data_IF_271247561253
#
_entry.id   IF_271247561253
#
_cell.length_a   1.000
_cell.length_b   1.000
_cell.length_c   1.000
_cell.angle_alpha   90.00
_cell.angle_beta   90.00
_cell.angle_gamma   90.00
#
_symmetry.space_group_name_H-M   'P 1'
#
loop_
_entity.id
_entity.type
_entity.pdbx_description
1 polymer ?
#
# COMPACT_ATOMS: atom_id res chain seq x y z
N UNK A 1 6.57 -16.94 -9.07
CA UNK A 1 6.38 -16.41 -10.10
C UNK A 1 6.69 -14.55 -10.63
N UNK A 2 7.20 -14.63 -9.94
CA UNK A 2 7.08 -12.13 -10.10
C UNK A 2 7.46 -12.71 -11.95
N UNK A 3 8.09 -13.51 -12.61
CA UNK A 3 8.51 -12.94 -13.79
C UNK A 3 6.59 -13.58 -15.17
N UNK A 4 5.99 -13.62 -14.31
CA UNK A 4 4.63 -13.70 -14.98
C UNK A 4 4.18 -12.60 -14.77
N UNK A 5 4.22 -11.40 -13.97
CA UNK A 5 3.46 -10.39 -13.73
C UNK A 5 4.50 -9.05 -13.99
N UNK A 6 3.61 -8.13 -14.85
CA UNK A 6 4.70 -6.68 -14.92
C UNK A 6 4.12 -5.86 -13.37
N UNK A 7 3.50 -6.08 -12.22
CA UNK A 7 3.41 -5.22 -11.57
C UNK A 7 2.50 -6.17 -10.51
N UNK A 8 2.09 -5.63 -9.33
CA UNK A 8 1.11 -5.57 -7.93
C UNK A 8 0.84 -3.89 -7.69
N UNK A 9 -0.58 -4.09 -7.42
CA UNK A 9 -1.23 -3.42 -6.80
C UNK A 9 -1.53 -4.00 -5.46
N UNK A 10 -1.09 -3.61 -4.15
CA UNK A 10 -1.38 -4.26 -3.13
C UNK A 10 -2.20 -2.75 -1.79
N UNK A 11 -3.06 -3.79 -1.49
CA UNK A 11 -3.74 -3.12 -0.46
C UNK A 11 -3.61 -3.77 0.91
N UNK A 12 -4.09 -2.63 2.01
CA UNK A 12 -3.84 -3.40 3.74
C UNK A 12 -3.19 -4.69 3.67
N UNK A 13 -1.71 -4.91 3.10
CA UNK A 13 -0.91 -6.26 3.35
C UNK A 13 0.32 -5.53 3.34
N UNK A 14 1.22 -6.39 3.80
CA UNK A 14 2.65 -6.13 3.91
C UNK A 14 3.44 -7.36 4.07
N UNK A 15 4.80 -6.83 3.35
CA UNK A 15 5.88 -7.91 3.42
C UNK A 15 5.80 -8.90 4.92
N UNK A 16 6.09 -10.52 5.36
CA UNK A 16 5.87 -10.91 6.45
C UNK A 16 7.74 -10.68 6.81
N UNK A 17 7.92 -10.60 8.26
CA UNK A 17 8.85 -10.09 8.61
C UNK A 17 9.77 -11.43 8.53
N UNK A 18 9.18 -12.55 8.94
CA UNK A 18 9.48 -14.12 8.62
C UNK A 18 9.78 -14.77 7.16
N UNK A 19 9.60 -14.58 5.90
CA UNK A 19 9.09 -14.96 5.23
C UNK A 19 10.01 -16.14 4.45
N UNK A 20 9.29 -17.21 3.95
CA UNK A 20 9.89 -18.81 3.31
C UNK A 20 10.00 -18.36 2.28
N UNK A 21 9.54 -17.63 1.39
CA UNK A 21 10.04 -17.56 0.31
C UNK A 21 11.31 -17.07 -0.25
N UNK A 22 11.95 -18.13 -1.34
CA UNK A 22 13.20 -17.88 -1.96
C UNK A 22 13.53 -16.72 -3.10
N UNK A 23 13.86 -15.57 -2.71
CA UNK A 23 14.02 -14.43 -3.82
C UNK A 23 14.46 -15.01 -4.80
N UNK A 24 13.36 -14.52 -5.96
CA UNK A 24 13.92 -14.87 -7.09
C UNK A 24 14.29 -13.61 -8.06
N UNK A 25 15.04 -12.62 -7.37
CA UNK A 25 15.20 -11.38 -7.61
C UNK A 25 15.15 -10.75 -9.64
N UNK A 26 13.48 -11.20 -9.29
CA UNK A 26 13.01 -10.36 -10.86
C UNK A 26 12.50 -9.23 -10.36
N UNK A 27 13.16 -7.52 -10.95
CA UNK A 27 12.52 -6.91 -10.87
C UNK A 27 10.66 -6.95 -10.97
N UNK A 28 10.17 -6.21 -10.25
CA UNK A 28 8.31 -6.13 -10.14
C UNK A 28 7.89 -4.58 -9.57
N UNK A 29 7.43 -4.28 -10.88
CA UNK A 29 6.50 -3.04 -9.87
C UNK A 29 5.44 -3.37 -8.94
N UNK A 30 5.65 -2.36 -7.90
CA UNK A 30 4.91 -1.89 -7.00
C UNK A 30 3.68 -1.03 -6.71
N UNK A 31 2.97 -0.88 -6.07
CA UNK A 31 1.84 0.09 -5.93
C UNK A 31 1.04 -1.05 -4.56
N UNK A 32 1.51 -0.03 -3.15
CA UNK A 32 1.32 -0.58 -1.78
C UNK A 32 0.68 1.17 -1.42
N UNK A 33 -0.75 0.35 -0.80
CA UNK A 33 -1.61 1.20 -0.07
C UNK A 33 -1.86 0.46 1.19
N UNK A 34 -1.82 1.61 2.11
CA UNK A 34 -1.82 1.24 3.90
C UNK A 34 -2.16 2.10 4.42
N UNK A 35 -3.62 2.09 5.28
CA UNK A 35 -4.19 2.66 6.68
C UNK A 35 -3.24 2.89 7.74
N UNK A 36 -3.04 4.20 8.03
CA UNK A 36 -2.01 4.08 9.07
C UNK A 36 -2.50 3.70 10.36
N UNK A 37 -4.06 3.80 10.88
CA UNK A 37 -4.47 3.10 11.87
C UNK A 37 -5.30 1.87 12.14
N UNK A 38 -4.62 1.13 10.47
CA UNK A 38 -4.45 -0.01 10.45
C UNK A 38 -5.09 -1.28 11.76
N UNK A 39 -5.79 -1.88 12.08
CA UNK A 39 -6.36 -2.68 13.39
C UNK A 39 -6.20 -4.40 13.68
N UNK A 40 -5.71 -4.71 11.74
CA UNK A 40 -4.93 -5.64 11.58
C UNK A 40 -3.44 -5.88 11.35
N UNK A 41 -3.15 -4.82 10.30
CA UNK A 41 -1.60 -4.84 9.87
C UNK A 41 -1.21 -3.93 9.92
N UNK A 42 -0.12 -4.02 11.08
CA UNK A 42 0.16 -2.62 11.73
C UNK A 42 1.02 -2.20 10.74
N UNK A 43 0.67 -0.52 10.65
CA UNK A 43 1.85 0.58 10.03
C UNK A 43 3.11 0.38 9.60
N UNK A 44 3.02 0.84 11.50
CA UNK A 44 4.92 0.46 11.64
C UNK A 44 5.47 -1.04 11.55
N UNK A 45 4.89 -2.28 11.29
CA UNK A 45 5.10 -3.30 11.46
C UNK A 45 4.88 -4.02 12.66
N UNK A 46 5.04 -5.25 13.00
CA UNK A 46 5.32 -5.70 14.33
C UNK A 46 4.01 -6.85 14.05
N UNK A 47 3.44 -7.30 15.21
CA UNK A 47 2.31 -8.68 15.04
C UNK A 47 1.30 -8.19 14.70
N UNK A 48 0.42 -8.98 13.66
CA UNK A 48 -0.43 -8.86 12.93
C UNK A 48 -1.91 -8.97 14.28
N UNK A 49 -3.19 -8.62 13.79
CA UNK A 49 -4.46 -9.00 14.95
C UNK A 49 -4.75 -10.81 14.31
N UNK A 50 -4.89 -11.61 15.68
CA UNK A 50 -5.48 -12.57 15.87
C UNK A 50 -4.13 -13.86 15.54
N UNK A 51 -3.16 -13.42 15.95
CA UNK A 51 -1.84 -14.29 16.14
C UNK A 51 -1.58 -14.66 14.52
N UNK A 52 -1.43 -14.49 13.52
CA UNK A 52 -1.05 -14.30 11.66
C UNK A 52 0.20 -13.91 11.64
N UNK A 53 1.06 -13.88 12.48
CA UNK A 53 2.46 -13.49 12.37
C UNK A 53 2.66 -12.01 12.30
N UNK A 54 4.16 -11.75 11.86
CA UNK A 54 4.76 -10.13 11.71
C UNK A 54 4.99 -9.92 10.22
N UNK A 55 4.85 -8.89 10.22
CA UNK A 55 4.74 -7.72 9.16
C UNK A 55 5.94 -7.01 9.02
N UNK A 56 6.29 -6.55 7.85
CA UNK A 56 7.25 -5.28 8.21
C UNK A 56 6.51 -3.98 8.37
N UNK A 57 6.93 -3.16 8.38
CA UNK A 57 6.19 -1.56 8.17
C UNK A 57 5.89 -1.27 6.89
N UNK A 58 5.27 -0.03 6.45
CA UNK A 58 4.97 0.51 5.25
C UNK A 58 6.63 0.79 4.38
N UNK A 59 7.24 1.08 5.11
CA UNK A 59 8.71 1.95 4.90
C UNK A 59 9.46 0.74 4.52
N UNK A 60 9.73 -0.67 5.30
CA UNK A 60 10.42 -1.50 5.07
C UNK A 60 10.03 -2.49 3.99
N UNK A 61 8.68 -2.48 4.02
CA UNK A 61 7.70 -3.32 2.83
C UNK A 61 8.49 -2.28 1.69
N UNK A 62 8.14 -1.14 1.51
CA UNK A 62 8.38 -0.10 0.39
C UNK A 62 10.04 -0.77 0.30
N UNK A 63 10.95 -0.89 1.14
CA UNK A 63 12.45 -0.62 0.56
C UNK A 63 12.41 -2.52 -0.04
N UNK A 64 11.91 -3.30 0.60
CA UNK A 64 11.99 -4.86 0.24
C UNK A 64 12.28 -4.65 -1.46
N UNK A 65 11.39 -3.91 -2.36
CA UNK A 65 10.96 -3.40 -3.36
C UNK A 65 11.95 -2.39 -3.84
N UNK A 66 12.33 -1.70 -3.14
CA UNK A 66 13.23 -0.22 -3.75
C UNK A 66 14.26 -1.20 -4.16
N UNK A 67 14.53 -1.85 -3.32
CA UNK A 67 15.95 -2.51 -3.34
C UNK A 67 16.54 -3.98 -4.77
N UNK A 68 15.05 -4.39 -4.77
CA UNK A 68 14.46 -5.24 -5.88
C UNK A 68 14.81 -4.63 -7.19
N UNK A 69 14.32 -3.68 -7.19
CA UNK A 69 14.21 -2.69 -8.57
C UNK A 69 15.59 -2.06 -8.76
N UNK A 70 16.15 -1.93 -7.69
CA UNK A 70 17.35 -1.01 -7.90
C UNK A 70 17.32 0.38 -7.97
N UNK A 71 16.20 0.75 -7.23
CA UNK A 71 15.62 2.01 -7.49
C UNK A 71 16.12 3.49 -6.44
N UNK A 72 16.88 4.46 -6.89
CA UNK A 72 18.28 5.08 -5.87
C UNK A 72 17.54 6.15 -6.18
N UNK A 73 17.02 7.52 -5.04
CA UNK A 73 16.96 8.68 -4.98
C UNK A 73 15.90 8.83 -4.11
N UNK A 74 15.46 10.28 -3.92
CA UNK A 74 13.97 10.34 -2.53
C UNK A 74 12.93 10.45 -3.89
N UNK A 75 11.84 9.90 -2.84
CA UNK A 75 10.72 10.07 -3.10
C UNK A 75 10.13 11.56 -3.66
N UNK A 76 9.31 11.73 -4.27
CA UNK A 76 8.28 12.65 -4.64
C UNK A 76 7.16 12.37 -3.51
N UNK A 77 6.09 13.37 -3.13
CA UNK A 77 5.26 13.17 -2.14
C UNK A 77 4.38 14.17 -2.50
N UNK A 78 3.21 13.99 -2.59
CA UNK A 78 1.85 14.38 -3.28
C UNK A 78 0.74 14.53 -1.91
N UNK A 79 0.57 15.48 -1.43
CA UNK A 79 -1.35 15.28 -0.52
C UNK A 79 -2.48 15.28 -1.95
N UNK A 80 -2.90 14.28 -1.71
CA UNK A 80 -4.65 14.34 -2.01
C UNK A 80 -5.54 15.41 -1.31
N UNK A 81 -6.59 15.82 -2.25
CA UNK A 81 -7.55 16.66 -1.32
C UNK A 81 -8.71 15.98 -0.64
N UNK A 82 -7.84 16.56 0.38
CA UNK A 82 -10.03 15.80 1.16
C UNK A 82 -10.87 16.48 0.58
N UNK A 83 -11.52 15.60 0.39
CA UNK A 83 -13.16 15.81 -0.33
C UNK A 83 -13.84 15.69 0.60
N UNK A 84 -13.84 14.53 1.40
CA UNK A 84 -14.97 13.74 2.62
C UNK A 84 -13.82 13.98 4.12
N UNK A 85 -14.22 15.28 4.36
CA UNK A 85 -13.61 15.61 5.85
C UNK A 85 -14.30 14.40 7.00
N UNK A 86 -15.39 14.36 6.64
CA UNK A 86 -16.09 12.83 7.99
C UNK A 86 -15.60 11.98 8.46
N UNK A 87 -14.75 11.63 6.95
CA UNK A 87 -14.05 9.77 7.68
C UNK A 87 -12.91 10.18 8.12
N UNK A 88 -12.31 11.39 8.46
CA UNK A 88 -11.11 11.55 9.78
C UNK A 88 -10.13 10.84 8.88
N UNK A 89 -10.00 10.89 7.50
CA UNK A 89 -8.80 10.45 6.52
C UNK A 89 -8.11 11.31 5.65
N UNK A 90 -6.97 10.93 5.42
CA UNK A 90 -6.29 11.90 4.45
C UNK A 90 -5.28 10.92 3.49
N UNK A 91 -4.90 11.30 2.05
CA UNK A 91 -4.22 10.28 1.54
C UNK A 91 -2.89 11.03 0.97
N UNK A 92 -1.43 10.66 1.54
CA UNK A 92 -0.55 10.89 0.93
C UNK A 92 -0.09 9.86 -0.10
N UNK A 93 0.33 9.69 -1.03
CA UNK A 93 1.13 9.50 -2.20
C UNK A 93 2.75 9.66 -2.79
N UNK A 94 3.55 8.54 -2.14
CA UNK A 94 4.54 8.97 -2.51
C UNK A 94 5.32 8.16 -4.03
N UNK A 95 6.00 8.48 -4.84
CA UNK A 95 6.14 7.93 -5.97
C UNK A 95 7.87 8.14 -6.36
N UNK A 96 8.69 7.24 -6.44
CA UNK A 96 10.04 6.95 -6.52
C UNK A 96 10.39 6.88 -7.73
N UNK A 97 11.36 7.03 -7.82
CA UNK A 97 12.02 6.79 -9.23
C UNK A 97 12.10 6.29 -10.07
N UNK A 98 12.48 5.75 -11.44
CA UNK A 98 12.26 4.87 -12.62
C UNK A 98 13.39 3.72 -11.82
N UNK A 99 12.88 2.53 -11.52
CA UNK A 99 13.92 1.45 -11.79
C UNK A 99 14.50 0.60 -12.92
N UNK A 100 14.94 -0.20 -12.60
CA UNK A 100 15.86 -1.19 -13.81
C UNK A 100 14.50 -1.51 -14.49
N UNK A 101 14.96 -1.79 -15.66
CA UNK A 101 13.72 -2.53 -16.62
C UNK A 101 12.48 -1.51 -16.62
N UNK A 102 12.44 -0.55 -16.04
CA UNK A 102 11.00 0.86 -16.15
C UNK A 102 10.54 0.54 -14.63
N UNK A 103 10.92 -0.80 -14.12
CA UNK A 103 9.52 -1.07 -13.05
C UNK A 103 9.87 0.83 -11.91
N UNK A 104 8.12 0.20 -11.72
CA UNK A 104 7.80 1.14 -10.22
C UNK A 104 7.26 1.23 -9.20
N UNK A 105 7.86 1.76 -8.21
CA UNK A 105 7.38 1.68 -7.36
C UNK A 105 6.97 3.05 -6.46
N UNK A 106 5.55 2.72 -6.10
CA UNK A 106 4.35 3.58 -5.43
C UNK A 106 4.05 3.42 -3.99
N UNK A 107 4.08 3.79 -3.20
CA UNK A 107 3.28 4.14 -1.58
C UNK A 107 2.58 4.95 -1.61
N UNK A 108 0.84 4.49 -0.78
CA UNK A 108 -0.27 5.28 -1.15
C UNK A 108 -0.64 5.41 0.67
N UNK A 109 -0.07 6.31 1.55
CA UNK A 109 -0.62 6.43 3.13
C UNK A 109 -1.90 6.69 3.03
N UNK A 110 -2.81 6.25 4.15
CA UNK A 110 -4.43 6.56 4.14
C UNK A 110 -3.92 7.13 5.65
N UNK A 111 -4.07 8.15 6.20
CA UNK A 111 -3.84 8.91 7.42
C UNK A 111 -5.12 8.77 7.94
N UNK A 112 -4.89 8.17 9.11
CA UNK A 112 -5.92 7.78 9.62
C UNK A 112 -6.63 6.23 9.18
N UNK A 113 -6.59 6.03 7.78
CA UNK A 113 -7.52 4.71 7.74
C UNK A 113 -6.96 3.70 8.03
N UNK A 114 -8.02 2.64 8.12
CA UNK A 114 -8.00 1.32 8.48
C UNK A 114 -7.48 0.62 7.66
N UNK A 115 -7.81 -0.81 7.73
CA UNK A 115 -7.53 -2.30 6.98
C UNK A 115 -8.56 -2.68 5.88
N UNK A 116 -8.47 -1.63 5.41
CA UNK A 116 -10.14 -1.51 4.34
C UNK A 116 -9.93 -0.61 3.05
N UNK A 117 -10.31 -0.99 2.00
CA UNK A 117 -9.58 -0.32 0.35
C UNK A 117 -10.78 1.12 0.34
N UNK A 118 -9.72 1.96 0.23
CA UNK A 118 -10.65 3.55 -0.08
C UNK A 118 -11.21 3.44 -1.16
N UNK A 119 -12.96 3.98 -0.87
CA UNK A 119 -14.11 4.48 -2.44
C UNK A 119 -14.69 4.94 -2.09
N UNK A 120 -15.12 5.89 -2.86
CA UNK A 120 -16.10 7.01 -3.11
C UNK A 120 -17.52 6.40 -3.21
N UNK A 121 -17.43 5.21 -3.86
CA UNK A 121 -18.48 5.15 -4.94
C UNK A 121 -19.37 3.75 -3.15
N UNK A 122 -18.54 2.98 -3.15
CA UNK A 122 -18.94 1.59 -1.81
C UNK A 122 -18.14 2.11 -0.47
N UNK A 123 -19.29 2.58 0.32
CA UNK A 123 -18.77 2.93 1.60
C UNK A 123 -19.86 1.55 2.67
N UNK A 124 -18.69 0.95 3.49
CA UNK A 124 -18.89 -0.17 4.65
C UNK A 124 -19.72 0.77 5.41
N UNK A 125 -20.59 0.30 6.05
CA UNK A 125 -21.53 0.33 7.29
C UNK A 125 -20.76 0.04 8.41
N UNK A 126 -21.16 0.64 9.59
CA UNK A 126 -20.35 0.99 10.99
C UNK A 126 -20.10 -0.27 11.71
N UNK A 127 -20.85 -1.32 11.70
CA UNK A 127 -20.21 -2.38 12.05
C UNK A 127 -19.32 -3.28 11.59
N UNK A 128 -18.99 -3.28 10.10
CA UNK A 128 -17.78 -2.93 9.78
C UNK A 128 -16.25 -2.71 9.83
N UNK A 129 -16.86 -1.13 9.71
CA UNK A 129 -15.56 -0.51 10.02
C UNK A 129 -14.98 -0.59 11.76
N UNK A 130 -16.02 -0.92 12.51
CA UNK A 130 -15.66 -1.47 13.66
C UNK A 130 -14.44 -2.30 13.59
N UNK A 131 -14.03 -2.86 12.49
CA UNK A 131 -13.46 -4.09 13.06
C UNK A 131 -12.13 -3.78 12.30
N UNK A 132 -12.20 -3.38 10.81
CA UNK A 132 -11.47 -2.98 9.99
C UNK A 132 -10.96 -1.58 9.67
N UNK A 133 -11.71 -0.39 10.91
CA UNK A 133 -11.08 0.75 11.08
C UNK A 133 -12.09 1.89 10.08
N UNK A 134 -11.51 3.25 10.08
CA UNK A 134 -11.99 3.84 8.83
C UNK A 134 -11.90 3.65 7.52
N UNK A 135 -12.65 4.15 6.77
CA UNK A 135 -12.42 3.93 5.10
C UNK A 135 -12.31 5.65 4.52
N UNK A 136 -11.14 5.52 4.16
CA UNK A 136 -11.05 6.99 3.32
C UNK A 136 -11.94 6.91 1.98
N UNK A 137 -12.39 7.54 1.67
CA UNK A 137 -14.09 8.76 1.14
C UNK A 137 -13.00 9.42 -0.65
N UNK A 138 -12.05 10.34 -0.02
CA UNK A 138 -11.38 10.90 -1.17
C UNK A 138 -10.83 10.11 -2.47
N UNK A 139 -10.86 9.02 -2.54
CA UNK A 139 -10.25 8.40 -3.57
C UNK A 139 -10.69 7.27 -3.71
N UNK A 140 -10.82 6.41 -5.37
CA UNK A 140 -11.12 5.12 -5.42
C UNK A 140 -9.66 4.01 -6.09
N UNK A 141 -10.32 3.05 -4.63
CA UNK A 141 -8.72 2.27 -5.11
C UNK A 141 -8.29 2.14 -5.95
N UNK A 142 -9.83 1.18 -6.67
CA UNK A 142 -9.50 0.46 -7.53
C UNK A 142 -9.04 1.50 -9.11
N UNK A 143 -9.32 2.91 -9.30
CA UNK A 143 -9.05 4.00 -9.90
C UNK A 143 -7.38 4.22 -10.04
N UNK A 144 -7.07 4.31 -9.09
CA UNK A 144 -5.54 4.11 -8.50
C UNK A 144 -4.42 3.58 -8.87
N UNK A 145 -4.76 2.18 -8.91
CA UNK A 145 -4.54 1.31 -8.86
C UNK A 145 -4.49 0.63 -10.37
N UNK A 146 -5.63 0.69 -11.05
CA UNK A 146 -5.49 1.01 -12.30
C UNK A 146 -4.51 2.13 -13.23
N UNK A 147 -4.34 3.25 -12.79
CA UNK A 147 -3.93 4.44 -13.22
C UNK A 147 -2.39 3.88 -13.08
N UNK A 148 -2.13 3.74 -11.60
CA UNK A 148 -1.00 2.60 -12.01
C UNK A 148 -0.59 1.59 -12.82
N UNK A 149 -1.41 1.30 -13.45
CA UNK A 149 -1.31 -0.29 -14.07
C UNK A 149 -0.84 -0.14 -15.50
N UNK A 150 -1.75 1.25 -16.31
CA UNK A 150 -1.79 1.63 -17.41
C UNK A 150 -0.05 2.48 -17.57
N UNK A 151 0.76 2.63 -16.72
CA UNK A 151 1.94 3.35 -16.70
C UNK A 151 2.76 2.39 -17.15
N UNK A 152 2.57 0.88 -16.59
CA UNK A 152 3.96 -0.22 -16.65
C UNK A 152 3.76 -0.97 -18.38
#
# INVERSE_FOLDING_TARGET
APELFAGAGVVSAAVAKNTQCVAKNKPVSLLLMRGTADPISPFLGGSMAGNRGMVLSMDDTLKVFLDLNKIVGEKSMSAIPDIDSNDKSTVTAYRFPDGISGTKVEGWVVNGGGHVEPSKSQVYGALYKSIVGEQNRDIECADVVWSFFNKL
#
